data_IF_861303575656
#
_entry.id   IF_861303575656
#
_cell.length_a   1.000
_cell.length_b   1.000
_cell.length_c   1.000
_cell.angle_alpha   90.00
_cell.angle_beta   90.00
_cell.angle_gamma   90.00
#
_symmetry.space_group_name_H-M   'P 1'
#
loop_
_entity.id
_entity.type
_entity.pdbx_description
1 polymer ?
#
# COMPACT_ATOMS: atom_id res chain seq x y z
N UNK A 1 54.43 9.26 -7.41
CA UNK A 1 53.43 9.94 -6.95
C UNK A 1 52.75 9.43 -5.75
N UNK A 2 53.06 9.57 -4.49
CA UNK A 2 53.19 8.64 -2.94
C UNK A 2 51.55 8.75 -2.85
N UNK A 3 50.93 7.75 -2.85
CA UNK A 3 49.52 7.38 -2.70
C UNK A 3 49.24 7.49 -1.18
N UNK A 4 48.52 8.65 -0.71
CA UNK A 4 48.04 8.87 0.63
C UNK A 4 47.24 7.81 1.25
N UNK A 5 47.91 7.24 2.23
CA UNK A 5 46.97 6.12 3.03
C UNK A 5 45.73 6.82 3.76
N UNK A 6 44.17 6.80 4.02
CA UNK A 6 43.57 7.23 4.98
C UNK A 6 43.84 7.18 6.21
N UNK A 7 44.24 8.19 7.26
CA UNK A 7 44.41 8.27 8.90
C UNK A 7 43.00 7.91 9.57
N UNK A 8 43.50 6.73 10.21
CA UNK A 8 42.56 6.58 11.20
C UNK A 8 42.17 6.61 12.21
N UNK A 9 41.55 7.33 12.88
CA UNK A 9 41.49 7.65 14.12
C UNK A 9 41.13 6.62 15.25
N UNK A 10 42.02 6.52 16.50
CA UNK A 10 41.74 5.69 17.36
C UNK A 10 40.58 5.88 18.34
N UNK A 11 39.74 4.67 19.26
CA UNK A 11 38.55 5.34 19.64
C UNK A 11 38.68 6.28 20.94
N UNK A 12 40.04 6.41 21.60
CA UNK A 12 39.91 7.13 22.80
C UNK A 12 40.26 8.94 21.87
N UNK A 13 40.54 8.81 20.38
CA UNK A 13 40.65 10.26 19.91
C UNK A 13 39.26 10.82 19.77
N UNK A 14 38.28 10.01 19.25
CA UNK A 14 36.88 10.71 18.78
C UNK A 14 36.39 10.80 20.32
N UNK A 15 36.43 9.95 21.55
CA UNK A 15 35.91 10.42 22.93
C UNK A 15 36.02 11.86 23.64
N UNK A 16 38.04 12.30 23.11
CA UNK A 16 37.86 14.19 23.29
C UNK A 16 37.52 14.61 22.71
N UNK A 17 36.67 14.43 21.54
CA UNK A 17 35.81 14.80 20.58
C UNK A 17 34.37 15.57 21.35
N UNK A 18 34.16 15.07 21.81
CA UNK A 18 32.91 14.63 22.55
C UNK A 18 32.82 15.20 23.78
N UNK A 19 34.22 15.30 24.72
CA UNK A 19 33.99 15.80 26.11
C UNK A 19 34.70 17.24 26.22
N UNK A 20 34.07 18.00 25.55
CA UNK A 20 34.48 19.55 24.97
C UNK A 20 33.88 20.72 24.89
N UNK A 21 33.19 21.02 25.51
CA UNK A 21 31.91 22.47 25.58
C UNK A 21 31.06 22.69 26.20
N UNK A 22 31.23 23.01 27.41
CA UNK A 22 30.36 23.95 28.16
C UNK A 22 29.92 25.14 27.50
N UNK A 23 28.66 25.06 27.25
CA UNK A 23 28.13 26.41 27.02
C UNK A 23 26.76 26.18 26.83
N UNK A 24 25.86 27.06 27.61
CA UNK A 24 24.09 27.20 27.94
C UNK A 24 23.28 26.95 26.17
N UNK A 25 22.96 26.28 26.20
CA UNK A 25 21.81 26.02 25.17
C UNK A 25 20.96 24.99 25.95
N UNK A 26 19.81 24.65 26.26
CA UNK A 26 18.79 23.87 26.33
C UNK A 26 18.33 23.01 24.87
N UNK A 27 18.32 22.59 24.69
CA UNK A 27 18.06 21.66 23.22
C UNK A 27 17.57 20.37 23.37
N UNK A 28 16.17 20.03 24.00
CA UNK A 28 16.22 18.81 24.50
C UNK A 28 16.18 17.79 23.06
N UNK A 29 17.18 17.10 22.65
CA UNK A 29 16.98 16.40 21.47
C UNK A 29 16.12 15.62 21.65
N UNK A 30 15.07 15.52 20.90
CA UNK A 30 14.21 14.33 20.59
C UNK A 30 14.95 13.24 20.76
N UNK A 31 14.53 12.19 21.57
CA UNK A 31 15.10 10.98 21.41
C UNK A 31 14.21 10.15 20.08
N UNK A 32 15.05 10.31 19.07
CA UNK A 32 14.41 9.85 17.41
C UNK A 32 14.96 8.35 18.09
N UNK A 33 15.48 7.29 18.97
CA UNK A 33 15.95 5.94 19.02
C UNK A 33 14.28 5.29 19.05
N UNK A 34 13.94 5.43 17.96
CA UNK A 34 13.12 4.53 17.44
C UNK A 34 13.58 3.16 17.27
N UNK A 35 13.49 2.11 18.04
CA UNK A 35 13.78 0.80 18.12
C UNK A 35 13.29 0.08 16.68
N UNK A 36 14.12 -0.40 15.79
CA UNK A 36 14.24 -0.72 14.58
C UNK A 36 13.36 -1.94 14.66
N UNK A 37 12.06 -1.74 13.86
CA UNK A 37 10.71 -2.35 13.50
C UNK A 37 10.91 -2.90 12.53
N UNK A 38 10.23 -4.10 11.64
CA UNK A 38 10.09 -4.64 10.46
C UNK A 38 9.36 -5.23 10.30
N UNK A 39 8.50 -5.36 9.02
CA UNK A 39 7.10 -6.31 8.71
C UNK A 39 7.75 -7.33 7.92
N UNK A 40 6.85 -8.08 8.32
CA UNK A 40 7.11 -9.61 7.48
C UNK A 40 5.46 -9.90 7.58
N UNK A 41 5.47 -10.89 6.07
CA UNK A 41 4.16 -11.38 5.75
C UNK A 41 4.25 -12.45 6.25
N UNK A 42 3.40 -13.46 6.79
CA UNK A 42 3.47 -14.42 7.23
C UNK A 42 2.22 -15.69 6.42
N UNK A 43 2.37 -16.05 5.24
CA UNK A 43 1.52 -16.92 4.17
C UNK A 43 0.65 -17.72 5.21
N UNK A 44 0.90 -18.38 6.08
CA UNK A 44 0.05 -19.72 6.86
C UNK A 44 -0.97 -18.86 7.37
N UNK A 45 -0.93 -17.13 8.14
CA UNK A 45 -1.56 -16.94 8.80
C UNK A 45 -2.56 -15.35 8.13
N UNK A 46 -2.09 -15.49 6.58
CA UNK A 46 -2.91 -14.62 5.72
C UNK A 46 -2.30 -13.43 6.21
N UNK A 47 -1.70 -12.69 6.98
CA UNK A 47 -1.59 -11.65 7.93
C UNK A 47 -0.28 -11.00 7.95
N UNK A 48 0.28 -9.58 7.99
CA UNK A 48 1.77 -8.68 7.94
C UNK A 48 1.74 -8.83 9.88
N UNK A 49 2.78 -9.01 9.70
CA UNK A 49 3.32 -9.31 11.54
C UNK A 49 4.45 -7.66 11.68
N UNK A 50 4.86 -7.70 13.10
CA UNK A 50 5.50 -6.70 13.60
C UNK A 50 7.07 -7.53 14.63
N UNK A 51 7.95 -7.19 14.25
CA UNK A 51 8.73 -7.83 15.24
C UNK A 51 9.85 -6.67 15.73
N UNK A 52 10.11 -6.35 16.72
CA UNK A 52 11.40 -5.50 17.27
C UNK A 52 12.89 -6.40 16.70
N UNK A 53 13.15 -5.43 16.26
CA UNK A 53 14.89 -5.87 16.00
C UNK A 53 15.31 -5.27 17.00
N UNK A 54 15.60 -6.28 17.88
CA UNK A 54 17.07 -6.04 19.31
C UNK A 54 18.14 -5.71 18.42
N UNK A 55 19.11 -4.40 19.19
CA UNK A 55 20.58 -4.08 18.13
C UNK A 55 21.39 -5.61 18.27
N UNK A 56 21.05 -6.47 18.92
CA UNK A 56 21.65 -7.59 19.14
C UNK A 56 21.59 -8.83 18.02
N UNK A 57 20.09 -9.22 16.93
CA UNK A 57 20.28 -9.43 15.87
C UNK A 57 21.07 -8.89 14.66
N UNK A 58 22.07 -8.36 14.94
CA UNK A 58 22.79 -7.02 13.64
C UNK A 58 24.03 -7.70 13.59
N UNK A 59 24.41 -9.06 13.90
CA UNK A 59 25.40 -10.30 13.81
C UNK A 59 25.03 -11.14 12.95
N UNK A 60 24.79 -11.53 11.55
CA UNK A 60 24.86 -12.20 10.27
C UNK A 60 24.87 -11.43 9.12
N UNK A 61 25.93 -11.22 8.49
CA UNK A 61 26.16 -10.43 6.77
C UNK A 61 24.66 -11.23 5.87
N UNK A 62 23.96 -11.69 6.39
CA UNK A 62 23.09 -12.00 5.58
C UNK A 62 21.98 -11.30 5.32
N UNK A 63 21.17 -10.06 6.35
CA UNK A 63 19.82 -9.67 5.83
C UNK A 63 20.40 -8.41 5.29
N UNK A 64 21.01 -7.90 5.19
CA UNK A 64 21.34 -6.21 4.86
C UNK A 64 21.46 -6.55 3.47
N UNK A 65 21.80 -7.45 2.49
CA UNK A 65 22.03 -8.13 1.27
C UNK A 65 20.56 -8.19 0.49
N UNK A 66 19.38 -8.59 1.45
CA UNK A 66 18.18 -9.05 0.90
C UNK A 66 17.50 -7.63 0.57
N UNK A 67 17.69 -6.17 0.91
CA UNK A 67 17.13 -4.94 1.36
C UNK A 67 17.12 -4.23 -0.35
N UNK A 68 18.06 -4.93 -0.83
CA UNK A 68 18.83 -3.85 -2.19
C UNK A 68 17.94 -4.12 -3.70
N UNK A 69 17.34 -5.62 -3.34
CA UNK A 69 17.42 -5.97 -4.65
C UNK A 69 15.65 -6.01 -5.24
N UNK A 70 14.41 -5.52 -4.49
CA UNK A 70 13.22 -5.92 -5.42
C UNK A 70 12.43 -4.72 -3.97
N UNK A 71 12.01 -3.47 -5.03
CA UNK A 71 11.00 -2.59 -3.68
C UNK A 71 9.86 -3.12 -3.47
N UNK A 72 9.32 -3.90 -4.37
CA UNK A 72 7.66 -4.24 -4.16
C UNK A 72 7.83 -5.79 -5.06
N UNK A 73 7.88 -7.12 -4.29
CA UNK A 73 7.84 -8.27 -5.16
C UNK A 73 6.49 -8.63 -5.36
N UNK A 74 6.22 -8.97 -6.45
CA UNK A 74 4.67 -9.53 -6.61
C UNK A 74 4.60 -10.81 -6.64
N UNK A 75 4.40 -11.44 -5.50
CA UNK A 75 4.01 -13.00 -5.50
C UNK A 75 2.84 -13.84 -5.87
N UNK A 76 3.02 -14.43 -7.09
CA UNK A 76 1.79 -15.23 -7.59
C UNK A 76 1.33 -15.77 -6.50
N UNK A 77 0.20 -16.30 -6.28
CA UNK A 77 -0.63 -17.47 -5.13
C UNK A 77 -0.05 -18.54 -5.98
N UNK A 78 0.03 -19.94 -5.36
CA UNK A 78 -0.36 -21.20 -5.86
C UNK A 78 -2.58 -21.25 -5.41
N UNK A 79 -2.84 -21.86 -6.44
CA UNK A 79 -4.18 -22.32 -6.36
C UNK A 79 -4.84 -22.90 -5.34
N UNK A 80 -4.03 -23.89 -5.00
CA UNK A 80 -4.24 -24.86 -4.02
C UNK A 80 -4.12 -24.06 -2.36
N UNK A 81 -3.45 -22.93 -2.62
CA UNK A 81 -3.29 -22.06 -0.72
C UNK A 81 -4.77 -21.28 -0.65
N UNK A 82 -5.16 -21.50 0.82
CA UNK A 82 -5.92 -20.96 1.31
C UNK A 82 -6.35 -19.66 1.09
N UNK A 83 -5.01 -18.81 1.10
CA UNK A 83 -5.09 -17.91 0.48
C UNK A 83 -5.73 -17.11 -0.77
N UNK A 84 -4.85 -18.01 -1.84
CA UNK A 84 -5.49 -17.91 -3.29
C UNK A 84 -7.13 -18.35 -3.20
N UNK A 85 -7.73 -19.28 -2.41
CA UNK A 85 -9.36 -19.26 -2.58
C UNK A 85 -9.65 -18.36 -1.90
N UNK A 86 -9.52 -17.98 -0.76
CA UNK A 86 -10.02 -16.83 -0.33
C UNK A 86 -10.05 -15.65 -1.37
N UNK A 87 -8.92 -15.05 -2.08
CA UNK A 87 -9.08 -14.14 -3.05
C UNK A 87 -10.13 -14.04 -4.40
N UNK A 88 -9.77 -15.66 -4.63
CA UNK A 88 -11.03 -16.14 -5.64
C UNK A 88 -11.96 -15.61 -5.29
N UNK A 89 -12.51 -16.14 -3.89
CA UNK A 89 -14.02 -16.23 -3.66
C UNK A 89 -14.21 -14.53 -3.70
N UNK A 90 -13.28 -13.37 -2.80
CA UNK A 90 -13.80 -12.31 -2.78
C UNK A 90 -14.29 -11.92 -4.23
N UNK A 91 -13.89 -12.22 -5.29
CA UNK A 91 -13.52 -12.12 -7.03
C UNK A 91 -15.05 -12.34 -7.43
N UNK A 92 -15.26 -14.01 -7.07
CA UNK A 92 -16.40 -14.26 -7.94
C UNK A 92 -17.63 -14.54 -6.80
N UNK A 93 -17.45 -14.83 -5.72
CA UNK A 93 -18.83 -14.87 -4.74
C UNK A 93 -19.19 -13.58 -4.25
N UNK A 94 -18.38 -12.61 -3.93
CA UNK A 94 -18.53 -11.60 -3.42
C UNK A 94 -18.52 -10.38 -4.28
N UNK A 95 -17.73 -10.10 -5.37
CA UNK A 95 -17.36 -9.53 -6.05
C UNK A 95 -17.99 -9.70 -7.46
N UNK A 96 -18.71 -10.60 -7.58
CA UNK A 96 -20.00 -11.24 -8.51
C UNK A 96 -19.33 -11.31 -10.23
N UNK A 97 -17.91 -11.55 -9.89
CA UNK A 97 -16.69 -11.27 -11.31
C UNK A 97 -17.08 -13.02 -11.91
N UNK A 98 -17.90 -13.27 -12.94
CA UNK A 98 -17.90 -14.54 -13.45
C UNK A 98 -17.09 -14.55 -14.59
N UNK A 99 -15.36 -14.36 -14.30
CA UNK A 99 -14.69 -14.43 -15.12
C UNK A 99 -13.88 -15.40 -15.46
N UNK A 100 -12.73 -15.94 -15.98
CA UNK A 100 -11.45 -16.96 -15.71
C UNK A 100 -10.87 -16.63 -14.75
N UNK A 101 -10.29 -16.61 -13.67
CA UNK A 101 -8.98 -15.96 -13.25
C UNK A 101 -7.67 -16.96 -14.10
N UNK A 102 -7.10 -15.80 -14.30
CA UNK A 102 -5.76 -16.57 -14.44
C UNK A 102 -4.55 -16.39 -13.65
N UNK A 103 -4.56 -15.66 -12.98
CA UNK A 103 -3.48 -15.09 -11.54
C UNK A 103 -3.91 -14.46 -10.43
N UNK A 104 -3.27 -14.77 -9.30
CA UNK A 104 -3.65 -13.93 -8.43
C UNK A 104 -1.99 -13.57 -7.67
N UNK A 105 -1.65 -12.60 -7.96
CA UNK A 105 -0.47 -12.13 -7.07
C UNK A 105 -0.53 -11.11 -6.00
N UNK A 106 -0.35 -11.51 -5.04
CA UNK A 106 0.08 -10.54 -3.75
C UNK A 106 1.27 -9.83 -4.07
N UNK A 107 0.76 -8.21 -3.64
CA UNK A 107 1.59 -7.38 -3.69
C UNK A 107 2.47 -7.17 -2.43
N UNK A 108 3.89 -6.74 -1.94
CA UNK A 108 4.34 -6.83 -1.00
C UNK A 108 4.95 -5.77 -1.26
N UNK A 109 4.58 -4.32 -0.88
CA UNK A 109 5.16 -2.99 -0.42
C UNK A 109 5.30 -3.16 1.07
N UNK A 110 6.51 -2.73 0.94
CA UNK A 110 6.58 -3.22 2.97
C UNK A 110 6.36 -1.32 3.46
N UNK A 111 7.06 -0.31 2.44
CA UNK A 111 6.74 0.86 2.33
C UNK A 111 5.29 1.55 2.76
N UNK A 112 4.50 1.06 1.53
CA UNK A 112 3.16 1.12 1.77
C UNK A 112 2.33 0.31 2.69
N UNK A 113 2.47 -0.36 2.68
CA UNK A 113 2.27 -1.42 4.01
C UNK A 113 2.12 -0.30 5.18
N UNK A 114 3.34 0.30 5.67
CA UNK A 114 3.91 1.10 6.41
C UNK A 114 3.38 2.30 6.53
N UNK A 115 3.34 3.11 5.43
CA UNK A 115 1.78 4.36 5.31
C UNK A 115 0.93 3.86 5.70
N UNK A 116 -0.03 2.89 4.93
CA UNK A 116 -1.11 2.75 5.42
C UNK A 116 -1.67 2.33 6.95
N UNK A 117 -0.36 1.55 7.48
CA UNK A 117 -0.39 1.30 9.35
C UNK A 117 -0.16 2.31 9.74
N UNK A 118 0.36 3.27 9.90
CA UNK A 118 0.74 4.74 10.00
C UNK A 118 -1.03 5.26 10.01
N UNK A 119 -1.22 5.71 9.09
CA UNK A 119 -2.40 6.61 8.78
C UNK A 119 -3.58 5.87 9.43
N UNK A 120 -3.77 4.76 9.27
CA UNK A 120 -4.85 3.77 10.24
C UNK A 120 -4.85 3.94 11.48
N UNK A 121 -3.76 3.84 12.47
CA UNK A 121 -3.17 4.53 13.82
C UNK A 121 -3.33 6.16 13.89
N UNK A 122 -3.46 6.84 13.04
CA UNK A 122 -3.40 8.48 13.08
C UNK A 122 -4.88 8.69 13.25
N UNK A 123 -6.06 7.64 12.59
CA UNK A 123 -7.38 7.82 12.18
C UNK A 123 -7.99 7.15 13.18
N UNK A 124 -7.71 6.40 14.44
CA UNK A 124 -8.00 5.90 15.67
C UNK A 124 -7.73 7.23 16.76
N UNK A 125 -6.65 7.55 16.57
CA UNK A 125 -5.85 8.04 17.66
C UNK A 125 -6.92 9.65 17.95
N UNK A 126 -6.93 10.47 16.59
CA UNK A 126 -7.89 11.69 16.18
C UNK A 126 -9.53 11.22 16.57
N UNK A 127 -9.70 9.91 16.11
CA UNK A 127 -11.60 9.89 16.70
C UNK A 127 -11.64 9.39 17.71
N UNK A 128 -10.62 8.98 18.64
CA UNK A 128 -10.86 8.42 20.07
C UNK A 128 -11.20 6.84 20.33
N UNK A 129 -11.50 5.81 18.98
CA UNK A 129 -11.47 4.88 18.31
C UNK A 129 -10.47 4.11 18.73
N UNK A 130 -10.86 2.69 19.34
CA UNK A 130 -10.07 1.10 19.39
C UNK A 130 -10.06 0.94 18.07
N UNK A 131 -10.79 0.67 16.69
CA UNK A 131 -11.35 0.05 16.16
C UNK A 131 -11.55 1.35 14.52
N UNK A 132 -11.10 0.91 13.36
CA UNK A 132 -11.59 1.86 12.20
C UNK A 132 -12.11 1.03 11.40
N UNK A 133 -13.64 1.26 10.51
CA UNK A 133 -13.94 0.57 9.45
C UNK A 133 -13.18 0.48 8.21
N UNK A 134 -12.65 -0.78 8.16
CA UNK A 134 -11.88 -1.28 6.78
C UNK A 134 -12.86 -2.20 5.81
N UNK A 135 -12.35 -1.75 4.47
CA UNK A 135 -12.96 -2.79 3.67
C UNK A 135 -11.78 -2.88 2.96
N UNK A 136 -12.27 -4.45 1.78
CA UNK A 136 -11.50 -4.90 0.23
C UNK A 136 -12.11 -4.13 -0.22
N UNK A 137 -11.85 -3.36 -1.48
CA UNK A 137 -12.31 -2.84 -2.17
C UNK A 137 -12.06 -2.78 -3.55
N UNK A 138 -12.31 -3.17 -4.82
CA UNK A 138 -11.79 -3.56 -6.17
C UNK A 138 -11.91 -1.96 -6.99
N UNK A 139 -10.61 -2.10 -7.65
CA UNK A 139 -10.29 -1.10 -8.67
C UNK A 139 -9.67 -1.59 -9.78
N UNK A 140 -10.68 -1.60 -10.52
CA UNK A 140 -10.01 -1.69 -12.19
C UNK A 140 -9.48 -0.43 -12.58
N UNK A 141 -8.16 -1.09 -13.81
CA UNK A 141 -7.38 0.08 -14.28
C UNK A 141 -6.61 -0.90 -15.36
N UNK A 142 -5.70 -0.14 -16.35
CA UNK A 142 -5.29 -0.17 -17.46
C UNK A 142 -4.00 -1.05 -16.76
N UNK A 143 -3.41 -1.89 -17.56
CA UNK A 143 -2.70 -2.73 -16.90
C UNK A 143 -1.06 -1.61 -16.94
N UNK A 144 -0.88 -1.06 -18.10
CA UNK A 144 0.63 0.68 -18.04
C UNK A 144 -0.33 1.13 -16.48
N UNK A 145 -0.68 1.10 -16.13
CA UNK A 145 -1.14 1.24 -14.18
C UNK A 145 -0.19 0.46 -13.40
N UNK A 146 -0.16 -0.65 -13.95
CA UNK A 146 -0.03 -1.67 -12.89
C UNK A 146 1.64 -1.42 -12.14
N UNK A 147 2.48 -0.96 -12.64
CA UNK A 147 3.88 -1.00 -11.86
C UNK A 147 3.91 0.30 -11.07
N UNK A 148 3.27 1.38 -11.23
CA UNK A 148 3.36 2.21 -10.58
C UNK A 148 2.74 2.71 -9.35
N UNK A 149 0.62 2.06 -9.82
CA UNK A 149 0.43 1.56 -8.59
C UNK A 149 0.80 0.68 -7.68
N UNK A 150 1.84 -0.16 -8.26
CA UNK A 150 2.59 -1.50 -7.44
C UNK A 150 3.50 -0.83 -6.25
N UNK A 151 4.02 0.35 -6.85
CA UNK A 151 5.37 0.92 -6.80
C UNK A 151 5.30 2.19 -5.39
N UNK A 152 4.42 3.17 -5.70
CA UNK A 152 3.85 4.38 -5.52
C UNK A 152 2.64 5.08 -4.92
N UNK A 153 1.67 3.53 -5.09
CA UNK A 153 0.31 3.74 -5.03
C UNK A 153 -0.31 4.39 -5.50
N UNK A 154 -1.79 4.29 -5.57
CA UNK A 154 -2.95 4.80 -6.60
C UNK A 154 -2.11 6.43 -6.01
N UNK A 155 -2.80 7.08 -7.64
CA UNK A 155 -2.51 8.74 -7.18
C UNK A 155 -3.78 9.37 -7.55
N UNK A 156 -3.76 10.10 -7.10
CA UNK A 156 -5.18 11.60 -7.11
C UNK A 156 -5.17 12.07 -8.34
N UNK A 157 -3.93 12.47 -9.11
CA UNK A 157 -3.84 13.22 -10.51
C UNK A 157 -4.23 12.40 -11.80
N UNK A 158 -4.38 11.31 -11.27
CA UNK A 158 -4.42 10.04 -12.49
C UNK A 158 -5.40 9.20 -12.57
N UNK A 159 -6.30 9.69 -11.30
CA UNK A 159 -7.51 8.95 -10.57
C UNK A 159 -8.93 10.17 -11.09
N UNK A 160 -9.16 9.95 -12.62
CA UNK A 160 -10.65 10.64 -13.39
C UNK A 160 -9.95 11.70 -14.41
N UNK A 161 -9.35 11.24 -15.42
CA UNK A 161 -9.34 11.94 -16.45
C UNK A 161 -11.03 11.86 -17.38
N UNK A 162 -12.11 11.92 -16.01
CA UNK A 162 -13.31 12.11 -16.59
C UNK A 162 -14.19 12.09 -15.29
N UNK A 163 -15.80 12.36 -15.48
CA UNK A 163 -16.72 13.37 -14.70
C UNK A 163 -16.41 12.98 -13.14
N UNK A 164 -15.75 13.19 -12.29
CA UNK A 164 -15.71 12.81 -10.61
C UNK A 164 -17.36 12.85 -10.39
N UNK A 165 -18.40 12.15 -10.68
CA UNK A 165 -19.91 12.28 -9.81
C UNK A 165 -19.63 12.36 -8.39
N UNK A 166 -18.76 12.01 -7.31
CA UNK A 166 -18.71 11.66 -5.88
C UNK A 166 -17.35 12.09 -4.80
N UNK A 167 -16.76 12.79 -5.90
CA UNK A 167 -15.35 13.72 -5.29
C UNK A 167 -14.38 13.38 -6.01
N UNK A 168 -13.15 14.44 -6.16
CA UNK A 168 -12.44 14.60 -6.76
C UNK A 168 -11.34 13.22 -6.10
N UNK A 169 -11.11 12.19 -5.79
CA UNK A 169 -10.78 11.14 -5.11
C UNK A 169 -9.96 9.82 -6.15
N UNK A 170 -9.36 8.98 -5.19
CA UNK A 170 -9.59 7.24 -5.67
C UNK A 170 -10.64 6.78 -5.82
N UNK A 171 -11.22 6.16 -6.81
CA UNK A 171 -12.64 5.33 -6.97
C UNK A 171 -11.81 3.56 -6.81
N UNK A 172 -13.16 3.55 -6.07
CA UNK A 172 -13.48 2.06 -5.17
C UNK A 172 -14.25 1.39 -5.66
N UNK A 173 -14.74 -0.05 -6.23
CA UNK A 173 -15.97 -0.73 -6.37
C UNK A 173 -16.24 -1.83 -5.18
N UNK A 174 -17.63 -1.73 -4.37
CA UNK A 174 -17.65 -2.76 -3.84
C UNK A 174 -17.56 -3.92 -4.15
N UNK A 175 -18.13 -4.14 -5.40
CA UNK A 175 -17.97 -5.39 -6.41
C UNK A 175 -16.99 -5.54 -7.29
N UNK A 176 -16.76 -6.37 -7.84
CA UNK A 176 -15.18 -6.53 -8.88
C UNK A 176 -16.38 -6.51 -10.11
N UNK A 177 -17.31 -6.79 -10.33
CA UNK A 177 -17.89 -7.13 -11.38
C UNK A 177 -18.44 -5.62 -11.62
N UNK A 178 -18.18 -4.69 -10.80
CA UNK A 178 -18.54 -2.99 -11.34
C UNK A 178 -16.94 -2.51 -11.45
N UNK A 179 -15.88 -2.45 -11.19
CA UNK A 179 -14.81 -2.32 -11.48
C UNK A 179 -14.30 -2.91 -12.76
N UNK A 180 -15.04 -3.94 -12.90
CA UNK A 180 -14.42 -4.77 -14.45
C UNK A 180 -14.76 -3.54 -15.59
N UNK A 181 -15.62 -2.58 -15.60
CA UNK A 181 -16.13 -1.37 -16.90
C UNK A 181 -15.22 -0.47 -16.80
N UNK A 182 -13.56 -0.17 -15.37
CA UNK A 182 -13.07 0.53 -15.58
C UNK A 182 -11.64 -0.12 -16.09
N UNK A 183 -11.50 -1.57 -16.49
CA UNK A 183 -10.09 -2.58 -16.60
C UNK A 183 -10.49 -2.50 -18.16
N UNK A 184 -9.77 -2.18 -18.74
CA UNK A 184 -9.35 -2.97 -20.71
C UNK A 184 -8.47 -3.53 -20.92
N UNK A 185 -9.24 -4.76 -21.70
CA UNK A 185 -8.57 -5.79 -22.50
C UNK A 185 -7.06 -5.67 -22.68
N UNK A 186 -5.87 -6.26 -22.96
CA UNK A 186 -5.14 -5.90 -23.70
C UNK A 186 -4.55 -7.37 -23.49
N UNK A 187 -3.19 -7.72 -24.63
CA UNK A 187 -2.60 -8.66 -24.79
C UNK A 187 -1.47 -8.30 -24.27
N UNK A 188 -0.75 -7.22 -24.24
CA UNK A 188 0.39 -7.15 -23.18
C UNK A 188 0.56 -7.72 -21.87
N UNK A 189 1.96 -8.23 -21.68
CA UNK A 189 2.26 -9.15 -20.62
C UNK A 189 2.33 -7.72 -19.44
N UNK A 190 2.17 -8.52 -18.51
CA UNK A 190 2.42 -7.31 -17.12
C UNK A 190 3.99 -6.97 -17.03
N UNK A 191 3.94 -5.63 -16.90
CA UNK A 191 5.22 -5.35 -16.72
C UNK A 191 5.60 -5.98 -15.00
N UNK A 192 6.56 -7.05 -14.41
CA UNK A 192 6.34 -7.09 -13.09
C UNK A 192 8.06 -6.74 -13.36
N UNK A 193 8.45 -6.15 -12.30
CA UNK A 193 9.72 -6.03 -11.93
C UNK A 193 10.26 -6.73 -11.11
N UNK A 194 11.60 -7.23 -11.76
CA UNK A 194 12.63 -8.38 -11.57
C UNK A 194 12.20 -9.96 -11.40
N UNK A 195 10.97 -10.47 -13.12
CA UNK A 195 10.92 -11.25 -13.25
C UNK A 195 10.48 -11.45 -15.04
N UNK A 196 11.15 -12.87 -15.59
CA UNK A 196 10.29 -12.79 -17.00
C UNK A 196 9.23 -12.35 -16.97
N UNK A 197 8.37 -11.42 -17.79
CA UNK A 197 7.07 -11.21 -18.15
C UNK A 197 6.41 -12.54 -18.13
N UNK A 198 5.12 -12.23 -16.78
CA UNK A 198 4.40 -13.22 -16.62
C UNK A 198 3.08 -12.95 -17.14
N UNK A 199 2.47 -13.80 -17.84
CA UNK A 199 0.88 -13.84 -18.37
C UNK A 199 1.33 -14.73 -19.47
N UNK A 200 0.10 -15.02 -20.15
CA UNK A 200 -0.06 -15.83 -21.41
C UNK A 200 0.24 -14.45 -22.52
N UNK A 201 1.39 -14.73 -23.25
CA UNK A 201 1.79 -13.50 -23.97
C UNK A 201 0.57 -14.07 -25.42
N UNK A 202 -0.01 -12.88 -25.84
CA UNK A 202 -1.18 -13.16 -26.87
C UNK A 202 -2.17 -13.18 -26.64
N UNK A 203 -2.67 -13.83 -25.39
CA UNK A 203 -4.14 -13.63 -24.87
C UNK A 203 -4.71 -12.34 -24.03
N UNK A 204 -6.17 -11.50 -24.90
CA UNK A 204 -6.44 -10.83 -24.49
C UNK A 204 -6.62 -11.12 -22.64
N UNK A 205 -6.74 -10.30 -21.93
CA UNK A 205 -6.34 -10.08 -20.52
C UNK A 205 -6.81 -8.91 -19.73
N UNK A 206 -7.36 -8.67 -18.63
CA UNK A 206 -7.73 -7.35 -18.15
C UNK A 206 -6.79 -7.90 -16.36
N UNK A 207 -7.00 -6.69 -15.67
CA UNK A 207 -6.49 -6.50 -14.56
C UNK A 207 -7.35 -5.54 -13.46
N UNK A 208 -7.54 -6.19 -11.97
CA UNK A 208 -8.22 -5.46 -11.50
C UNK A 208 -7.62 -5.45 -9.95
N UNK A 209 -6.93 -4.45 -9.06
CA UNK A 209 -6.74 -4.59 -7.45
C UNK A 209 -8.20 -4.89 -6.86
N UNK A 210 -7.17 -5.75 -5.75
CA UNK A 210 -8.01 -6.21 -4.55
C UNK A 210 -7.22 -5.26 -3.91
N UNK A 211 -7.58 -3.43 -3.28
CA UNK A 211 -7.23 -3.53 -1.88
C UNK A 211 -7.48 -3.24 -0.99
N UNK A 212 -6.92 -3.19 0.25
CA UNK A 212 -7.06 -2.79 1.38
C UNK A 212 -7.40 -1.43 1.60
N UNK A 213 -8.52 -0.74 1.85
CA UNK A 213 -9.08 0.77 2.30
C UNK A 213 -9.84 0.51 3.75
N UNK A 214 -9.01 1.73 4.41
CA UNK A 214 -9.40 2.33 5.42
C UNK A 214 -10.90 3.28 5.05
N UNK A 215 -12.23 2.64 5.06
CA UNK A 215 -13.07 3.45 5.02
C UNK A 215 -13.67 4.47 5.70
N UNK A 216 -13.83 4.15 7.23
CA UNK A 216 -13.66 4.90 8.02
C UNK A 216 -15.40 5.39 8.44
N UNK A 217 -15.64 6.44 8.48
CA UNK A 217 -16.94 7.01 8.55
C UNK A 217 -17.38 7.62 7.47
N UNK A 218 -18.13 7.33 6.38
CA UNK A 218 -18.70 7.92 4.92
C UNK A 218 -20.01 8.35 4.92
N UNK A 219 -19.91 9.64 4.12
CA UNK A 219 -21.07 10.54 3.93
C UNK A 219 -21.11 10.62 1.92
N UNK A 220 -22.66 10.84 1.58
CA UNK A 220 -22.62 10.82 0.38
C UNK A 220 -21.82 12.08 -0.38
N UNK A 221 -21.10 11.69 -1.46
CA UNK A 221 -20.47 12.62 -2.18
C UNK A 221 -20.91 13.44 -2.92
N UNK A 222 -20.08 14.32 -3.52
CA UNK A 222 -20.06 15.37 -5.10
C UNK A 222 -19.32 16.06 -5.49
N UNK A 223 -19.44 16.18 -7.00
CA UNK A 223 -18.37 16.22 -7.61
C UNK A 223 -17.32 17.17 -7.15
N UNK A 224 -17.53 18.48 -6.91
CA UNK A 224 -16.86 18.88 -6.37
C UNK A 224 -15.39 19.17 -5.17
N UNK A 225 -15.71 17.72 -4.63
CA UNK A 225 -15.54 17.76 -3.04
C UNK A 225 -13.75 17.47 -3.20
N UNK A 226 -12.82 17.98 -2.84
CA UNK A 226 -11.67 17.73 -2.40
C UNK A 226 -11.45 16.78 -1.47
N UNK A 227 -12.13 16.82 -0.56
CA UNK A 227 -11.91 16.00 0.97
C UNK A 227 -13.64 15.67 1.06
N UNK A 228 -13.43 14.52 1.81
CA UNK A 228 -15.24 14.15 2.36
C UNK A 228 -16.04 15.53 3.33
N UNK A 229 -15.50 16.17 3.88
CA UNK A 229 -16.03 17.61 4.40
C UNK A 229 -15.27 18.48 3.86
N UNK A 230 -15.84 18.80 2.50
CA UNK A 230 -15.05 20.25 1.92
C UNK A 230 -15.64 21.48 2.30
N UNK A 231 -15.29 22.15 2.21
CA UNK A 231 -15.78 23.40 2.46
C UNK A 231 -15.68 23.62 4.61
N UNK A 232 -15.21 22.91 5.28
CA UNK A 232 -15.28 22.38 6.31
C UNK A 232 -14.32 22.43 6.97
N UNK A 233 -13.73 23.13 8.27
CA UNK A 233 -12.50 22.70 8.94
C UNK A 233 -12.22 21.52 9.83
N UNK A 234 -13.09 20.82 10.16
CA UNK A 234 -13.14 19.64 10.49
C UNK A 234 -13.41 18.63 9.50
N UNK A 235 -12.64 17.54 9.66
CA UNK A 235 -13.37 15.92 8.85
C UNK A 235 -13.82 15.14 9.37
N UNK A 236 -14.93 15.33 9.89
CA UNK A 236 -15.86 14.00 10.35
C UNK A 236 -16.24 12.47 9.80
N UNK A 237 -15.95 12.92 8.40
CA UNK A 237 -15.49 11.88 7.67
C UNK A 237 -14.09 11.68 6.57
N UNK A 238 -14.04 10.11 6.61
CA UNK A 238 -13.04 9.83 5.84
C UNK A 238 -13.13 9.04 4.58
N UNK A 239 -14.38 9.19 3.71
CA UNK A 239 -14.62 9.04 2.57
C UNK A 239 -15.89 9.28 1.77
N UNK A 240 -16.12 9.22 0.54
CA UNK A 240 -17.06 9.72 0.15
C UNK A 240 -18.01 8.22 -0.64
N UNK A 241 -19.28 8.01 -0.58
CA UNK A 241 -19.98 6.83 -1.52
C UNK A 241 -21.28 7.73 -2.14
N UNK A 242 -21.11 6.42 -3.01
CA UNK A 242 -23.02 6.76 -3.84
C UNK A 242 -23.67 6.54 -3.29
N UNK A 243 -24.00 6.08 -2.58
CA UNK A 243 -25.40 5.36 -1.31
C UNK A 243 -24.40 5.78 0.18
N UNK A 244 -25.35 6.23 0.61
CA UNK A 244 -25.69 5.49 2.34
C UNK A 244 -25.69 4.76 2.58
N UNK A 245 -26.58 4.14 2.17
CA UNK A 245 -27.33 3.16 3.18
C UNK A 245 -26.65 1.56 1.97
N UNK A 246 -26.52 1.80 0.92
CA UNK A 246 -26.05 1.01 0.35
C UNK A 246 -25.00 1.25 -0.62
N UNK A 247 -23.47 1.42 -0.14
CA UNK A 247 -22.56 1.93 -1.15
C UNK A 247 -22.08 0.82 -1.93
N UNK A 248 -21.96 1.04 -2.90
CA UNK A 248 -21.25 0.23 -4.18
C UNK A 248 -20.46 1.01 -5.12
N UNK A 249 -19.92 2.38 -4.79
CA UNK A 249 -18.88 2.93 -4.99
C UNK A 249 -18.12 3.55 -3.49
N UNK A 250 -16.28 3.81 -3.46
CA UNK A 250 -16.19 4.62 -2.26
C UNK A 250 -14.97 5.15 -2.90
N UNK A 251 -14.84 6.94 -2.81
CA UNK A 251 -14.07 7.88 -3.09
C UNK A 251 -13.15 7.76 -1.57
N UNK A 252 -11.96 8.04 -1.74
CA UNK A 252 -10.73 8.04 -1.09
C UNK A 252 -9.91 9.31 -1.51
N UNK A 253 -9.61 10.10 -0.50
CA UNK A 253 -8.85 11.35 -0.90
C UNK A 253 -7.68 11.41 -0.80
N UNK A 254 -7.32 10.47 0.15
CA UNK A 254 -5.65 9.98 0.39
C UNK A 254 -4.85 8.55 0.44
N UNK A 255 -4.26 8.50 -0.41
CA UNK A 255 -3.16 7.53 -1.23
C UNK A 255 -2.83 6.48 0.15
N UNK A 256 -2.72 6.84 1.11
CA UNK A 256 -2.06 6.67 2.21
C UNK A 256 -3.20 5.71 3.19
N UNK A 257 -4.65 5.84 2.73
CA UNK A 257 -5.61 5.31 3.29
C UNK A 257 -5.81 3.72 2.85
N UNK A 258 -5.11 3.44 1.40
CA UNK A 258 -5.12 2.31 0.62
C UNK A 258 -3.64 1.52 0.91
N UNK A 259 -4.04 0.65 0.63
CA UNK A 259 -3.19 -1.06 0.29
C UNK A 259 -3.33 -1.62 -0.80
N UNK A 260 -2.74 -1.70 -1.96
CA UNK A 260 -2.82 -2.70 -2.78
C UNK A 260 -2.57 -3.70 -2.52
N UNK A 261 -3.05 -4.98 -2.42
CA UNK A 261 -2.92 -6.34 -1.25
C UNK A 261 -2.80 -7.25 -2.44
N UNK A 262 -3.67 -7.04 -3.40
CA UNK A 262 -3.76 -8.00 -4.24
C UNK A 262 -3.72 -7.57 -5.68
N UNK A 263 -3.12 -8.07 -6.63
CA UNK A 263 -3.28 -8.07 -8.12
C UNK A 263 -4.35 -9.21 -8.51
N UNK A 264 -5.36 -9.12 -9.38
CA UNK A 264 -5.53 -10.51 -10.38
C UNK A 264 -6.21 -10.14 -11.28
N UNK A 265 -5.42 -11.20 -12.21
CA UNK A 265 -5.23 -11.29 -13.80
C UNK A 265 -6.68 -12.21 -14.38
N UNK A 266 -7.49 -11.28 -15.59
CA UNK A 266 -8.50 -12.38 -15.71
C UNK A 266 -8.96 -12.33 -17.26
N UNK A 267 -9.66 -12.89 -17.59
CA UNK A 267 -10.51 -13.31 -19.21
C UNK A 267 -11.50 -13.32 -19.31
#
# INVERSE_FOLDING_TARGET
VQQQQPYVFSHAELEKMYTGGNTSDDVEYMDTSDTPWCWYYLADCGRWHRFEVLWKCLFEHHYRSLRIRLCHPLIRLNELTPEYQTVADYVKKDGLLNQNIISISRIQNIDLWEMFCRKKQQFMRIKGVKEIKEGRLFHGTDKSNVDSICTYNFDLGLAGRGAHLFGKGIYFAKYAAYADKYSRGNTAALPLYGGAPQGVQGRLSKVIFLARVIIGRSKFGKSDFQKPDHGRSANDHDSCVDDIMNPKIFVIFNPNQIYPEYLIEYS
#
